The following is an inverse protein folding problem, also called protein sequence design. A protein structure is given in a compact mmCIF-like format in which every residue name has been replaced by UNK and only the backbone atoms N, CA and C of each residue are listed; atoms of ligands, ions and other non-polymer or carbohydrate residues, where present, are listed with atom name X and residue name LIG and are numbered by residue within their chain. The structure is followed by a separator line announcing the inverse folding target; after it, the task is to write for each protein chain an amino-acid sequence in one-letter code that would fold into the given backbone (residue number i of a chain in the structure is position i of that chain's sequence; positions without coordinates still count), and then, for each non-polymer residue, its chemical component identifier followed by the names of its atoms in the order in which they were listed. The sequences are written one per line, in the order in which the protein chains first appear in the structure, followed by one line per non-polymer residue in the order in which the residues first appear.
data_IF_704553041774
#
_entry.id   IF_704553041774
#
_cell.length_a   1.000
_cell.length_b   1.000
_cell.length_c   1.000
_cell.angle_alpha   90.00
_cell.angle_beta   90.00
_cell.angle_gamma   90.00
#
_symmetry.space_group_name_H-M   'P 1'
#
loop_
_entity.id
_entity.type
_entity.pdbx_description
1 polymer ?
#
# COMPACT_ATOMS: atom_id res chain seq x y z
N UNK A 1 -13.05 -6.96 -13.51
CA UNK A 1 -12.43 -6.99 -11.95
C UNK A 1 -13.50 -7.07 -11.36
N UNK A 2 -13.49 -8.45 -10.33
CA UNK A 2 -14.30 -8.82 -9.02
C UNK A 2 -13.50 -9.52 -8.09
N UNK A 3 -13.50 -8.64 -6.85
CA UNK A 3 -13.16 -9.40 -5.63
C UNK A 3 -13.41 -11.13 -6.06
N UNK A 4 -12.36 -11.58 -5.10
CA UNK A 4 -13.18 -13.06 -5.63
C UNK A 4 -13.24 -13.53 -3.81
N UNK A 5 -14.41 -13.79 -3.76
CA UNK A 5 -15.19 -14.62 -2.31
C UNK A 5 -14.45 -15.55 -2.08
N UNK A 6 -14.28 -16.35 -2.68
CA UNK A 6 -13.93 -18.17 -2.32
C UNK A 6 -12.70 -18.27 -2.20
N UNK A 7 -11.38 -17.41 -1.62
CA UNK A 7 -10.14 -17.49 -1.43
C UNK A 7 -10.01 -16.32 -0.45
N UNK A 8 -8.82 -16.10 0.02
CA UNK A 8 -8.35 -15.70 1.09
C UNK A 8 -7.31 -14.65 0.46
N UNK A 9 -7.42 -13.14 1.14
CA UNK A 9 -7.30 -12.35 1.03
C UNK A 9 -6.23 -11.35 1.93
N UNK A 10 -5.21 -11.32 1.24
CA UNK A 10 -4.17 -10.51 2.15
C UNK A 10 -4.33 -8.92 2.12
N UNK A 11 -4.63 -8.72 3.25
CA UNK A 11 -4.66 -7.08 3.43
C UNK A 11 -4.18 -5.91 3.18
N UNK A 12 -2.69 -6.27 3.49
CA UNK A 12 -1.58 -5.23 3.62
C UNK A 12 -0.15 -5.76 2.79
N UNK A 13 -0.20 -5.91 1.61
CA UNK A 13 0.96 -5.84 0.90
C UNK A 13 1.71 -5.15 0.23
N UNK A 14 3.01 -4.79 0.00
CA UNK A 14 3.39 -4.17 -1.62
C UNK A 14 4.10 -4.75 -2.48
N UNK A 15 3.74 -4.71 -3.56
CA UNK A 15 3.66 -5.40 -4.70
C UNK A 15 5.04 -4.65 -5.65
N UNK A 16 5.31 -3.15 -5.16
CA UNK A 16 6.27 -2.76 -6.16
C UNK A 16 6.10 -0.87 -5.12
N UNK A 17 7.69 -1.23 -4.27
CA UNK A 17 7.67 0.10 -3.46
C UNK A 17 9.33 0.67 -3.42
N UNK A 18 9.40 1.49 -3.69
CA UNK A 18 10.66 2.34 -3.66
C UNK A 18 10.79 3.21 -2.53
N UNK A 19 11.50 3.04 -1.12
CA UNK A 19 12.03 3.77 -0.50
C UNK A 19 13.14 4.11 -0.06
N UNK A 20 14.21 3.46 -0.45
CA UNK A 20 15.89 3.22 -0.80
C UNK A 20 16.27 4.95 -0.64
N UNK A 21 15.84 5.82 -1.63
CA UNK A 21 16.38 7.11 -1.28
C UNK A 21 16.07 7.92 -0.43
N UNK A 22 15.60 7.44 0.24
CA UNK A 22 14.45 8.07 1.51
C UNK A 22 15.61 7.63 2.95
N UNK A 23 15.45 5.85 2.89
CA UNK A 23 15.89 5.23 4.21
C UNK A 23 17.55 5.08 3.76
N UNK A 24 17.74 5.25 2.93
CA UNK A 24 19.38 5.37 2.12
C UNK A 24 19.88 3.55 2.38
N UNK A 25 18.70 2.91 2.52
CA UNK A 25 19.41 1.32 2.64
C UNK A 25 18.23 0.89 1.04
N UNK A 26 18.51 0.01 -0.01
CA UNK A 26 18.76 -0.76 -0.80
C UNK A 26 17.40 -1.93 -0.87
N UNK A 27 17.60 -2.11 0.45
CA UNK A 27 16.48 -3.06 0.87
C UNK A 27 14.78 -2.93 1.01
N UNK A 28 14.79 -1.50 0.92
CA UNK A 28 13.89 -0.88 1.15
C UNK A 28 12.91 -0.60 -0.20
N UNK A 29 13.77 -1.21 -1.59
CA UNK A 29 13.03 -1.37 -3.02
C UNK A 29 12.62 -2.76 -3.15
N UNK A 30 11.40 -3.08 -3.50
CA UNK A 30 10.96 -4.41 -4.27
C UNK A 30 10.77 -3.53 -5.32
N UNK A 31 10.86 -4.28 -6.57
CA UNK A 31 10.64 -4.32 -7.66
C UNK A 31 11.05 -5.76 -8.80
N UNK A 32 11.68 -6.79 -8.03
CA UNK A 32 11.55 -7.81 -8.89
C UNK A 32 10.88 -8.63 -9.21
N UNK A 33 10.41 -8.28 -10.40
CA UNK A 33 9.06 -8.37 -11.29
C UNK A 33 9.04 -10.36 -11.54
N UNK A 34 9.81 -10.92 -11.72
CA UNK A 34 9.66 -11.99 -11.94
C UNK A 34 9.60 -12.63 -10.94
N UNK A 35 10.50 -12.59 -9.32
CA UNK A 35 10.20 -13.04 -7.98
C UNK A 35 8.85 -13.16 -7.36
N UNK A 36 8.43 -11.69 -8.23
CA UNK A 36 6.98 -11.76 -7.18
C UNK A 36 6.08 -12.01 -8.23
N UNK A 37 5.96 -12.18 -9.41
CA UNK A 37 4.93 -13.02 -9.85
C UNK A 37 4.75 -14.77 -9.49
N UNK A 38 6.45 -14.83 -9.52
CA UNK A 38 6.58 -16.62 -8.91
C UNK A 38 5.69 -16.60 -7.15
N UNK A 39 5.77 -15.62 -6.72
CA UNK A 39 5.00 -15.56 -4.84
C UNK A 39 3.51 -15.81 -5.10
N UNK A 40 3.11 -14.46 -6.02
CA UNK A 40 1.71 -14.57 -6.16
C UNK A 40 1.25 -16.07 -7.15
N UNK A 41 2.15 -16.77 -8.28
CA UNK A 41 1.41 -17.97 -8.12
C UNK A 41 1.57 -18.67 -6.99
N UNK A 42 2.47 -18.71 -6.26
CA UNK A 42 2.85 -19.88 -5.44
C UNK A 42 1.54 -19.68 -3.99
N UNK A 43 1.36 -18.35 -3.95
CA UNK A 43 -0.23 -17.98 -2.84
C UNK A 43 -1.38 -18.25 -3.41
N UNK A 44 -1.46 -18.40 -4.86
CA UNK A 44 -2.72 -18.81 -6.11
C UNK A 44 -2.65 -20.19 -5.47
N UNK A 45 -1.81 -20.96 -5.41
CA UNK A 45 -1.67 -22.91 -5.25
C UNK A 45 -2.29 -23.19 -4.04
N UNK A 46 -1.57 -21.83 -2.95
CA UNK A 46 -2.60 -22.01 -1.55
C UNK A 46 -4.21 -21.63 -0.75
N UNK A 47 -4.48 -20.87 -2.37
CA UNK A 47 -5.82 -20.88 -1.99
C UNK A 47 -5.96 -18.90 -1.61
N UNK A 48 -5.30 -18.58 -1.80
CA UNK A 48 -5.28 -16.82 -2.09
C UNK A 48 -5.65 -16.44 -3.70
N UNK A 49 -6.43 -15.21 -3.29
CA UNK A 49 -7.08 -14.82 -4.59
C UNK A 49 -7.05 -12.94 -4.81
N UNK A 50 -6.83 -12.45 -3.58
CA UNK A 50 -6.89 -10.88 -3.26
C UNK A 50 -5.98 -10.63 -2.86
N UNK A 51 -4.80 -9.48 -3.24
CA UNK A 51 -4.34 -9.11 -2.19
C UNK A 51 -4.32 -7.03 -2.28
N UNK A 52 -4.32 -6.60 -1.37
CA UNK A 52 -4.70 -5.46 -1.01
C UNK A 52 -2.87 -4.37 -1.48
N UNK A 53 -3.06 -3.72 -2.35
CA UNK A 53 -1.59 -3.40 -2.23
C UNK A 53 -1.45 -1.68 -2.03
N UNK A 54 -0.56 -1.66 -0.44
CA UNK A 54 -0.85 -0.70 0.28
C UNK A 54 0.60 0.56 -0.36
N UNK A 55 1.24 0.65 -1.36
CA UNK A 55 1.83 1.23 -2.06
C UNK A 55 1.45 2.65 -2.41
N UNK A 56 1.37 3.87 -1.55
CA UNK A 56 0.72 4.85 -1.12
C UNK A 56 1.41 6.10 -2.38
N UNK A 57 1.26 7.11 -2.65
CA UNK A 57 1.72 7.95 -3.37
C UNK A 57 2.82 8.56 -2.58
N UNK A 58 4.24 8.86 -3.52
CA UNK A 58 5.80 8.84 -2.74
C UNK A 58 6.28 7.89 -2.17
N UNK A 59 5.55 6.51 -2.43
CA UNK A 59 6.51 5.45 -1.79
C UNK A 59 6.87 4.40 -2.53
N UNK A 60 6.91 4.67 -4.07
CA UNK A 60 7.29 3.89 -5.13
C UNK A 60 6.22 3.10 -6.04
N UNK A 61 4.79 3.72 -6.04
CA UNK A 61 4.18 2.92 -6.35
C UNK A 61 4.08 2.91 -7.92
N UNK A 62 3.65 1.90 -8.61
CA UNK A 62 3.94 1.64 -9.95
C UNK A 62 2.47 0.68 -10.53
N UNK A 63 1.64 1.46 -10.93
CA UNK A 63 0.35 0.94 -11.42
C UNK A 63 0.46 -0.23 -12.90
N UNK A 64 1.34 -0.26 -13.85
CA UNK A 64 2.07 -0.88 -15.12
C UNK A 64 2.06 -2.10 -14.32
N UNK A 65 3.11 -2.21 -13.61
CA UNK A 65 3.83 -3.33 -12.82
C UNK A 65 2.61 -4.03 -12.00
N UNK A 66 1.69 -3.24 -11.37
CA UNK A 66 0.71 -4.21 -10.94
C UNK A 66 -0.26 -5.09 -11.86
N UNK A 67 -0.81 -3.69 -12.64
CA UNK A 67 -1.29 -4.60 -13.98
C UNK A 67 -0.51 -5.83 -14.58
N UNK A 68 0.97 -6.02 -15.14
CA UNK A 68 1.65 -7.05 -15.61
C UNK A 68 1.25 -8.30 -14.18
N UNK A 69 1.22 -7.93 -13.18
CA UNK A 69 1.43 -9.11 -12.00
C UNK A 69 -0.01 -9.98 -12.51
N UNK A 70 -1.09 -8.97 -12.27
CA UNK A 70 -2.44 -9.09 -12.38
C UNK A 70 -2.35 -10.20 -14.10
N UNK A 71 -2.06 -10.35 -14.85
CA UNK A 71 -1.81 -10.49 -16.33
C UNK A 71 -1.57 -11.79 -15.98
N UNK A 72 -0.14 -11.76 -15.66
CA UNK A 72 1.09 -13.04 -15.34
C UNK A 72 0.31 -13.63 -14.63
N UNK A 73 -0.38 -13.50 -13.13
CA UNK A 73 -0.57 -14.61 -12.62
C UNK A 73 -1.96 -14.79 -11.69
N UNK A 74 -2.96 -13.87 -12.37
CA UNK A 74 -4.11 -13.92 -12.47
C UNK A 74 -4.67 -13.83 -10.93
N UNK A 75 -4.06 -13.25 -10.26
CA UNK A 75 -4.09 -12.96 -8.98
C UNK A 75 -4.48 -11.68 -8.81
N UNK A 76 -5.82 -11.28 -8.54
CA UNK A 76 -6.88 -9.78 -7.76
C UNK A 76 -5.75 -8.76 -7.22
N UNK A 77 -5.33 -8.00 -7.86
CA UNK A 77 -4.61 -6.59 -6.81
C UNK A 77 -5.57 -5.36 -7.11
N UNK A 78 -5.70 -5.10 -5.36
CA UNK A 78 -6.67 -4.20 -5.32
C UNK A 78 -5.39 -2.73 -4.98
N UNK A 79 -5.18 -1.59 -5.58
CA UNK A 79 -4.67 -0.70 -5.28
C UNK A 79 -5.07 -0.05 -4.34
N UNK A 80 -4.42 0.56 -3.47
CA UNK A 80 -5.10 1.51 -2.26
C UNK A 80 -4.67 3.18 -3.05
N UNK A 81 -4.92 4.03 -2.43
CA UNK A 81 -4.84 5.54 -2.71
C UNK A 81 -4.73 6.14 -1.35
N UNK A 82 -4.21 7.34 -1.54
CA UNK A 82 -4.35 8.28 -0.48
C UNK A 82 -2.38 9.06 -0.36
N UNK A 83 -2.10 8.88 1.07
CA UNK A 83 -0.68 9.46 1.57
C UNK A 83 -0.31 8.47 2.79
N UNK A 84 1.12 8.30 2.91
CA UNK A 84 1.70 7.86 4.02
C UNK A 84 1.81 8.28 5.22
N UNK A 85 3.24 8.67 5.59
CA UNK A 85 3.57 9.90 6.83
C UNK A 85 4.19 11.20 6.15
N UNK A 86 4.04 12.09 6.55
CA UNK A 86 4.39 13.56 6.31
C UNK A 86 5.59 13.53 5.93
N UNK A 87 6.78 12.92 6.54
CA UNK A 87 7.84 12.54 5.93
C UNK A 87 8.45 12.46 4.34
N UNK A 88 7.30 11.58 4.09
CA UNK A 88 7.16 11.24 2.72
C UNK A 88 6.99 12.27 1.87
N UNK A 89 6.06 13.26 2.30
CA UNK A 89 5.71 14.42 0.78
C UNK A 89 6.80 14.89 0.72
N UNK A 90 5.78 15.35 -0.90
CA UNK A 90 7.42 16.32 -1.64
C UNK A 90 7.04 17.36 -1.29
N UNK A 91 8.29 17.99 -1.49
CA UNK A 91 8.65 19.20 -0.59
C UNK A 91 7.89 20.67 -1.31
N UNK A 92 7.01 20.40 -2.29
CA UNK A 92 5.36 21.02 -2.81
C UNK A 92 4.35 20.83 -2.13
N UNK A 93 4.21 19.29 -1.18
CA UNK A 93 3.28 19.42 -0.87
C UNK A 93 3.24 19.45 0.88
N UNK A 94 4.42 19.87 1.35
CA UNK A 94 5.01 20.02 2.71
C UNK A 94 3.88 21.54 2.68
N UNK A 95 2.54 21.29 2.95
CA UNK A 95 2.36 22.95 3.89
C UNK A 95 1.81 23.42 4.88
N UNK A 96 2.71 23.74 6.05
CA UNK A 96 2.85 23.67 7.23
C UNK A 96 1.12 23.83 8.02
N UNK A 97 0.57 24.24 6.94
CA UNK A 97 -0.99 24.75 7.55
C UNK A 97 -1.92 23.60 7.40
N UNK A 98 -1.66 22.73 6.38
CA UNK A 98 -2.66 21.64 6.13
C UNK A 98 -2.48 20.18 7.40
N UNK A 99 -1.08 19.72 7.54
CA UNK A 99 -0.77 19.02 8.49
C UNK A 99 -1.11 19.68 9.75
N UNK A 100 -0.75 20.80 10.36
CA UNK A 100 -1.37 20.81 11.67
C UNK A 100 -2.54 20.88 11.94
N UNK A 101 -3.71 20.88 11.04
CA UNK A 101 -5.63 20.88 10.96
C UNK A 101 -5.89 19.20 10.78
N UNK A 102 -5.31 18.55 9.86
CA UNK A 102 -5.02 16.97 9.96
C UNK A 102 -4.59 16.26 11.57
N UNK A 103 -3.78 16.39 11.77
CA UNK A 103 -3.11 15.85 13.16
C UNK A 103 -4.25 16.35 14.01
N UNK A 104 -4.57 17.81 14.05
CA UNK A 104 -5.67 17.96 15.41
C UNK A 104 -6.88 17.74 14.66
N UNK A 105 -7.23 17.50 13.49
CA UNK A 105 -8.56 16.68 13.75
C UNK A 105 -8.97 14.73 13.83
N UNK A 106 -7.09 14.40 13.48
CA UNK A 106 -7.30 13.17 14.09
C UNK A 106 -7.05 13.00 15.08
N UNK A 107 -6.80 14.19 16.34
CA UNK A 107 -6.45 13.54 17.40
C UNK A 107 -7.92 13.73 18.25
N UNK A 108 -8.63 14.54 18.14
CA UNK A 108 -9.98 15.15 18.13
C UNK A 108 -11.12 13.61 18.32
N UNK A 109 -10.78 13.23 16.68
CA UNK A 109 -11.66 11.93 16.62
C UNK A 109 -10.97 10.55 17.42
N UNK A 110 -9.73 10.58 18.10
CA UNK A 110 -9.50 9.41 18.89
C UNK A 110 -9.76 10.04 20.31
N UNK A 111 -9.83 11.41 20.43
CA UNK A 111 -10.53 11.16 21.86
C UNK A 111 -12.22 11.00 21.99
N UNK A 112 -12.67 11.16 21.14
CA UNK A 112 -13.87 10.87 21.08
C UNK A 112 -14.41 9.70 20.93
N UNK A 113 -13.65 8.48 20.65
CA UNK A 113 -13.98 7.54 20.10
C UNK A 113 -13.80 6.86 21.58
N UNK A 114 -12.44 7.07 22.70
CA UNK A 114 -12.27 7.25 23.91
C UNK A 114 -13.10 7.17 24.86
N UNK A 115 -14.12 8.84 24.61
CA UNK A 115 -15.24 9.08 25.59
C UNK A 115 -16.18 7.82 25.54
N UNK A 116 -16.37 7.63 24.54
CA UNK A 116 -18.00 6.60 24.22
C UNK A 116 -17.80 5.17 24.59
N UNK A 117 -16.48 5.03 25.35
CA UNK A 117 -16.40 3.67 26.39
C UNK A 117 -16.62 3.89 27.48
N UNK A 118 -16.94 5.17 28.45
CA UNK A 118 -17.26 4.89 30.03
C UNK A 118 -18.67 5.18 30.03
#
# INVERSE_FOLDING_TARGET
MSFDPTGYTLAHEHLHIDLSGFKNNVDCRLDQYAFICQEMNDLMTRGVRNVIEMTNRYMGRNAQFMLDVMRETGINVVACTGYYQDAFFSRNMWRPAACRNWRRRWSMKLNRVSMARS
#
